data_IF_799727650758
#
_entry.id   IF_799727650758
#
_cell.length_a   1.000
_cell.length_b   1.000
_cell.length_c   1.000
_cell.angle_alpha   90.00
_cell.angle_beta   90.00
_cell.angle_gamma   90.00
#
_symmetry.space_group_name_H-M   'P 1'
#
loop_
_entity.id
_entity.type
_entity.pdbx_description
1 polymer ?
#
# COMPACT_ATOMS: atom_id res chain seq x y z
N UNK A 1 -38.37 7.12 -6.51
CA UNK A 1 -36.79 8.12 -6.93
C UNK A 1 -35.27 6.99 -6.11
N UNK A 2 -34.89 6.22 -6.99
CA UNK A 2 -33.66 5.42 -6.76
C UNK A 2 -32.63 6.27 -6.25
N UNK A 3 -32.44 6.09 -4.88
CA UNK A 3 -31.04 6.82 -3.99
C UNK A 3 -29.90 5.96 -4.89
N UNK A 4 -29.14 6.74 -6.05
CA UNK A 4 -27.85 6.30 -6.30
C UNK A 4 -26.88 6.27 -5.62
N UNK A 5 -26.63 5.54 -3.96
CA UNK A 5 -25.36 5.43 -3.37
C UNK A 5 -24.49 5.30 -4.16
N UNK A 6 -23.33 6.29 -4.05
CA UNK A 6 -22.48 5.93 -4.77
C UNK A 6 -21.69 4.61 -3.94
N UNK A 7 -21.03 3.50 -4.74
CA UNK A 7 -20.54 2.62 -4.83
C UNK A 7 -19.27 2.66 -3.51
N UNK A 8 -19.01 1.57 -2.43
CA UNK A 8 -17.84 1.85 -1.41
C UNK A 8 -16.95 1.79 -2.13
N UNK A 9 -15.93 2.79 -1.56
CA UNK A 9 -14.90 2.57 -1.47
C UNK A 9 -13.96 1.25 -0.95
N UNK A 10 -13.00 0.76 -1.25
CA UNK A 10 -12.30 -0.23 -0.36
C UNK A 10 -11.08 -0.41 -0.51
N UNK A 11 -9.94 -0.62 0.75
CA UNK A 11 -9.08 -1.17 0.89
C UNK A 11 -8.31 -2.09 0.68
N UNK A 12 -7.46 -2.79 0.04
CA UNK A 12 -6.78 -3.72 -0.07
C UNK A 12 -5.45 -3.82 1.05
N UNK A 13 -5.47 -4.25 2.44
CA UNK A 13 -4.05 -3.85 3.54
C UNK A 13 -3.99 -4.94 3.51
N UNK A 14 -2.17 -5.52 4.11
CA UNK A 14 -1.80 -6.35 4.74
C UNK A 14 0.20 -6.16 4.82
N UNK A 15 0.61 -6.96 5.83
CA UNK A 15 1.80 -6.68 6.12
C UNK A 15 2.67 -7.41 4.62
N UNK A 16 3.90 -7.12 4.35
CA UNK A 16 5.29 -7.38 3.64
C UNK A 16 5.12 -8.80 3.57
N UNK A 17 4.91 -9.66 2.63
CA UNK A 17 4.81 -11.23 2.22
C UNK A 17 3.51 -11.61 2.53
N UNK A 18 2.14 -10.81 2.88
CA UNK A 18 1.06 -11.53 3.33
C UNK A 18 0.23 -12.22 1.72
N UNK A 19 1.03 -11.29 0.55
CA UNK A 19 0.39 -11.82 -0.49
C UNK A 19 -0.95 -10.70 -1.37
N UNK A 20 -1.08 -9.45 -0.67
CA UNK A 20 -1.48 -8.61 -1.32
C UNK A 20 -1.85 -8.13 -3.15
N UNK A 21 -0.26 -8.35 -3.52
CA UNK A 21 -0.42 -8.17 -4.75
C UNK A 21 -0.49 -9.31 -5.57
N UNK A 22 -0.83 -10.90 -5.00
CA UNK A 22 -1.45 -11.61 -5.70
C UNK A 22 -3.32 -11.77 -5.23
N UNK A 23 -3.58 -11.54 -4.67
CA UNK A 23 -5.27 -11.06 -4.83
C UNK A 23 -5.45 -10.19 -5.28
N UNK A 24 -5.30 -8.82 -5.22
CA UNK A 24 -5.33 -7.95 -6.26
C UNK A 24 -5.09 -8.32 -7.99
N UNK A 25 -4.18 -9.28 -8.35
CA UNK A 25 -4.56 -9.45 -9.65
C UNK A 25 -5.64 -10.69 -9.81
N UNK A 26 -5.83 -11.48 -8.70
CA UNK A 26 -7.19 -12.05 -8.85
C UNK A 26 -8.45 -11.34 -9.08
N UNK A 27 -8.30 -10.14 -8.16
CA UNK A 27 -9.65 -9.02 -8.32
C UNK A 27 -9.58 -8.21 -9.88
N UNK A 28 -8.56 -8.18 -10.03
CA UNK A 28 -8.20 -7.53 -11.43
C UNK A 28 -8.81 -8.38 -13.08
N UNK A 29 -8.43 -9.98 -12.49
CA UNK A 29 -9.27 -10.57 -13.25
C UNK A 29 -10.18 -11.25 -13.18
N UNK A 30 -10.91 -10.15 -12.14
CA UNK A 30 -12.72 -10.58 -12.21
C UNK A 30 -13.21 -8.88 -12.94
N UNK A 31 -12.03 -8.22 -13.19
CA UNK A 31 -13.08 -6.90 -13.80
C UNK A 31 -12.64 -5.55 -12.90
N UNK A 32 -12.44 -6.29 -11.59
CA UNK A 32 -12.05 -4.99 -10.22
C UNK A 32 -10.71 -4.28 -10.59
N UNK A 33 -10.74 -3.06 -11.10
CA UNK A 33 -9.33 -2.33 -11.12
C UNK A 33 -9.56 -1.72 -9.99
N UNK A 34 -8.21 -1.96 -9.41
CA UNK A 34 -7.15 -1.94 -8.14
C UNK A 34 -6.35 -0.55 -8.42
N UNK A 35 -6.30 0.41 -7.66
CA UNK A 35 -5.56 1.50 -7.49
C UNK A 35 -3.98 0.97 -6.50
N UNK A 36 -2.91 0.92 -7.50
CA UNK A 36 -1.41 1.14 -6.35
C UNK A 36 -0.81 1.90 -6.02
N UNK A 37 -1.09 1.96 -4.47
CA UNK A 37 -0.63 3.34 -4.09
C UNK A 37 0.54 3.98 -4.16
N UNK A 38 1.70 2.25 -3.90
CA UNK A 38 3.10 2.72 -4.08
C UNK A 38 3.56 2.92 -5.67
N UNK A 39 2.76 2.51 -6.71
CA UNK A 39 3.19 2.72 -7.82
C UNK A 39 2.95 3.81 -8.33
N UNK A 40 1.56 4.67 -7.62
CA UNK A 40 1.15 5.93 -7.80
C UNK A 40 2.10 6.91 -7.19
N UNK A 41 2.82 6.67 -5.88
CA UNK A 41 3.43 7.25 -4.95
C UNK A 41 4.90 7.37 -6.19
N UNK A 42 5.49 6.65 -6.75
CA UNK A 42 6.60 6.52 -7.24
C UNK A 42 6.24 7.02 -8.55
N UNK A 43 5.28 7.33 -9.38
CA UNK A 43 4.96 8.16 -10.75
C UNK A 43 4.81 9.34 -10.42
N UNK A 44 3.93 9.94 -9.12
CA UNK A 44 4.03 10.89 -9.12
C UNK A 44 5.37 11.71 -8.68
N UNK A 45 6.28 11.26 -7.36
CA UNK A 45 7.29 11.47 -7.50
C UNK A 45 8.06 12.08 -8.95
N UNK A 46 8.02 11.39 -9.46
CA UNK A 46 8.78 11.43 -10.93
C UNK A 46 8.01 12.44 -11.99
N UNK A 47 6.79 12.11 -11.57
CA UNK A 47 6.50 12.62 -13.12
C UNK A 47 5.36 14.45 -12.60
N UNK A 48 5.05 14.63 -11.13
CA UNK A 48 4.54 15.95 -10.45
C UNK A 48 5.55 16.92 -10.10
N UNK A 49 5.11 18.27 -10.95
CA UNK A 49 6.17 19.05 -11.44
C UNK A 49 6.08 19.96 -9.47
N UNK A 50 4.61 19.90 -9.13
CA UNK A 50 4.89 20.19 -7.77
C UNK A 50 5.33 19.07 -6.84
N UNK A 51 5.21 18.07 -6.78
CA UNK A 51 5.81 17.15 -5.65
C UNK A 51 7.04 16.90 -5.89
N UNK A 52 7.65 17.67 -7.27
CA UNK A 52 9.61 17.50 -7.57
C UNK A 52 9.88 18.18 -6.90
N UNK A 53 9.34 19.84 -7.14
CA UNK A 53 9.80 21.47 -6.13
C UNK A 53 9.36 20.79 -4.35
N UNK A 54 8.46 20.65 -3.96
CA UNK A 54 8.55 20.37 -2.97
C UNK A 54 9.35 19.15 -2.14
N UNK A 55 10.05 18.22 -2.82
CA UNK A 55 11.08 17.34 -2.79
C UNK A 55 12.21 17.86 -2.47
N UNK A 56 12.51 18.80 -3.63
CA UNK A 56 13.65 19.48 -3.75
C UNK A 56 14.44 20.20 -3.08
N UNK A 57 12.94 21.50 -2.53
CA UNK A 57 13.19 22.16 -1.11
C UNK A 57 13.33 21.40 -0.46
N UNK A 58 12.72 20.03 0.21
CA UNK A 58 12.87 19.16 1.73
C UNK A 58 14.72 18.72 1.30
N UNK A 59 14.84 18.06 0.54
CA UNK A 59 15.75 17.01 0.32
C UNK A 59 17.31 17.93 -0.11
N UNK A 60 17.31 18.65 -1.11
CA UNK A 60 18.37 19.52 -1.84
C UNK A 60 17.96 19.42 -3.40
N UNK A 61 18.91 20.40 -4.14
CA UNK A 61 19.02 20.13 -5.16
C UNK A 61 19.60 19.25 -6.08
N UNK A 62 20.04 18.03 -5.36
CA UNK A 62 20.46 16.94 -5.83
C UNK A 62 19.81 15.23 -5.95
N UNK A 63 18.29 16.25 -5.62
CA UNK A 63 16.97 15.16 -5.06
C UNK A 63 17.11 14.24 -6.84
N UNK A 64 17.18 15.31 -7.71
CA UNK A 64 17.09 14.70 -9.34
C UNK A 64 17.84 14.43 -10.19
N UNK A 65 18.26 13.80 -10.97
CA UNK A 65 19.37 13.44 -11.81
C UNK A 65 18.38 13.32 -13.26
N UNK A 66 18.16 14.66 -13.62
CA UNK A 66 16.83 14.47 -14.65
C UNK A 66 16.08 14.51 -14.55
N UNK A 67 14.82 13.30 -14.78
CA UNK A 67 13.56 13.09 -14.68
C UNK A 67 13.51 11.67 -14.09
N UNK A 68 14.63 11.24 -13.26
CA UNK A 68 14.76 10.29 -12.13
C UNK A 68 15.16 10.89 -10.56
N UNK A 69 14.27 10.25 -9.59
CA UNK A 69 15.01 10.41 -8.47
C UNK A 69 16.30 10.05 -8.23
N UNK A 70 17.38 10.63 -7.40
CA UNK A 70 18.42 10.28 -7.31
C UNK A 70 18.39 9.72 -5.83
N UNK A 71 18.37 8.48 -5.73
CA UNK A 71 18.34 7.59 -4.52
C UNK A 71 19.58 7.54 -3.49
N UNK A 72 20.48 8.01 -3.66
CA UNK A 72 21.82 8.08 -3.13
C UNK A 72 21.12 9.67 -2.35
N UNK A 73 21.18 10.82 -3.17
CA UNK A 73 20.40 11.93 -2.51
C UNK A 73 19.31 11.37 -1.02
N UNK A 74 18.39 10.79 -1.71
CA UNK A 74 17.56 10.36 -0.86
C UNK A 74 17.44 9.33 0.22
N UNK A 75 18.42 8.48 0.25
CA UNK A 75 19.05 7.75 1.29
C UNK A 75 19.92 8.09 2.12
N UNK A 76 20.68 9.15 1.94
CA UNK A 76 21.58 10.07 2.42
C UNK A 76 20.77 10.81 3.87
N UNK A 77 19.67 11.67 2.64
CA UNK A 77 18.49 12.68 3.68
C UNK A 77 17.90 11.43 4.49
N UNK A 78 17.08 10.18 4.66
CA UNK A 78 16.67 9.62 5.21
C UNK A 78 17.52 8.69 6.22
N UNK A 79 18.67 9.41 5.87
CA UNK A 79 19.84 8.50 7.53
C UNK A 79 20.50 9.39 7.91
N UNK A 80 20.32 10.68 8.08
CA UNK A 80 20.47 12.03 8.96
C UNK A 80 19.30 12.32 9.74
N UNK A 81 18.53 11.81 9.34
CA UNK A 81 17.54 12.08 10.67
C UNK A 81 16.12 11.15 10.66
N UNK A 82 15.60 10.61 11.89
CA UNK A 82 14.42 10.04 11.70
C UNK A 82 13.05 10.67 11.59
N UNK A 83 13.11 11.76 11.66
CA UNK A 83 12.03 12.57 11.02
C UNK A 83 11.68 12.92 9.04
N UNK A 84 12.81 12.37 9.19
CA UNK A 84 13.18 12.79 7.11
C UNK A 84 12.34 12.07 6.77
N UNK A 85 11.96 10.85 7.15
CA UNK A 85 10.61 9.67 6.50
C UNK A 85 9.25 10.43 6.32
N UNK A 86 8.89 10.60 7.61
CA UNK A 86 7.87 11.58 8.12
C UNK A 86 7.58 12.89 7.21
N UNK A 87 8.74 13.61 6.82
CA UNK A 87 9.13 14.71 6.43
C UNK A 87 8.37 14.42 4.98
N UNK A 88 9.02 13.17 4.04
CA UNK A 88 9.07 13.17 2.87
C UNK A 88 7.25 12.34 2.52
N UNK A 89 6.91 11.76 3.76
CA UNK A 89 5.78 10.97 3.81
C UNK A 89 4.53 12.24 3.74
N UNK A 90 4.74 13.36 4.68
CA UNK A 90 3.85 14.54 4.86
C UNK A 90 3.62 15.22 3.11
N UNK A 91 4.59 15.04 2.27
CA UNK A 91 4.53 15.91 0.81
C UNK A 91 4.09 14.65 -0.01
N UNK A 92 4.50 13.32 0.07
CA UNK A 92 3.65 12.27 -0.75
C UNK A 92 2.00 11.83 0.02
N UNK A 93 2.32 11.80 0.60
CA UNK A 93 1.30 10.72 1.07
C UNK A 93 -0.50 11.94 0.57
N UNK A 94 -0.23 13.15 0.70
CA UNK A 94 -1.36 13.79 0.39
C UNK A 94 -1.64 14.10 -0.92
N UNK A 95 -0.50 13.80 -1.95
CA UNK A 95 -0.66 13.91 -3.28
C UNK A 95 -0.98 12.26 -3.67
N UNK A 96 -0.64 11.23 -2.98
CA UNK A 96 -1.10 10.00 -3.19
C UNK A 96 -2.72 10.04 -3.25
N UNK A 97 -3.17 10.82 -1.99
CA UNK A 97 -4.60 10.73 -2.19
C UNK A 97 -5.42 11.30 -2.85
N UNK A 98 -5.06 12.69 -3.07
CA UNK A 98 -5.24 13.44 -4.38
C UNK A 98 -5.61 12.50 -5.51
N UNK A 99 -4.89 12.05 -5.94
CA UNK A 99 -4.45 10.97 -6.96
C UNK A 99 -5.63 10.09 -6.88
N UNK A 100 -5.48 9.48 -6.00
CA UNK A 100 -6.44 8.21 -5.98
C UNK A 100 -8.11 8.76 -6.01
N UNK A 101 -8.87 10.08 -5.70
CA UNK A 101 -9.36 10.64 -5.52
C UNK A 101 -9.52 10.75 -6.45
N UNK A 102 -9.24 11.63 -7.40
CA UNK A 102 -9.43 11.61 -8.54
C UNK A 102 -9.54 10.65 -9.98
N UNK A 103 -8.86 9.33 -9.26
CA UNK A 103 -9.03 8.23 -10.63
C UNK A 103 -10.33 7.84 -10.90
N UNK A 104 -10.95 8.21 -9.76
CA UNK A 104 -12.44 7.61 -9.70
C UNK A 104 -12.64 5.87 -9.64
N UNK A 105 -11.13 5.86 -9.24
CA UNK A 105 -11.25 3.69 -8.53
C UNK A 105 -11.57 3.62 -7.48
N UNK A 106 -12.57 2.58 -7.39
CA UNK A 106 -12.80 2.35 -5.80
C UNK A 106 -12.21 1.51 -4.75
N UNK A 107 -11.67 1.11 -5.52
CA UNK A 107 -10.41 -0.28 -5.20
C UNK A 107 -9.26 0.44 -4.66
N UNK A 108 -8.66 0.73 -3.82
CA UNK A 108 -7.35 0.67 -3.55
C UNK A 108 -6.42 -0.76 -3.15
N UNK A 109 -5.16 -0.54 -3.36
CA UNK A 109 -3.89 -1.49 -2.57
C UNK A 109 -2.53 -0.65 -1.65
N UNK A 110 -2.98 -0.56 -0.66
CA UNK A 110 -1.91 0.02 0.53
C UNK A 110 -1.37 -0.99 1.28
N UNK A 111 0.10 -0.79 1.67
CA UNK A 111 0.50 -1.77 2.40
C UNK A 111 0.51 -1.11 4.12
N UNK A 112 0.50 0.53 4.01
CA UNK A 112 0.72 1.41 5.02
C UNK A 112 -0.40 2.09 5.18
N UNK A 113 -2.05 1.58 5.08
CA UNK A 113 -2.71 2.10 5.10
C UNK A 113 -3.49 3.15 5.97
N UNK A 114 -2.91 1.88 7.61
CA UNK A 114 -3.28 2.91 8.50
C UNK A 114 -2.48 4.13 9.11
N UNK A 115 -1.09 3.57 8.86
CA UNK A 115 -0.06 4.32 8.92
C UNK A 115 0.16 6.16 8.27
N UNK A 116 -0.66 5.41 7.04
CA UNK A 116 -0.70 7.00 6.11
C UNK A 116 -1.96 7.72 5.85
N UNK A 117 -2.86 7.14 7.48
CA UNK A 117 -4.31 7.75 7.03
C UNK A 117 -5.37 7.28 6.02
N UNK A 118 -4.87 6.62 5.12
CA UNK A 118 -5.51 6.45 4.03
C UNK A 118 -6.85 5.54 4.10
N UNK A 119 -7.38 4.64 5.56
CA UNK A 119 -8.48 4.23 5.82
C UNK A 119 -9.61 5.53 6.29
N UNK A 120 -8.83 6.74 5.62
CA UNK A 120 -9.90 8.11 5.97
C UNK A 120 -10.70 7.83 4.57
N UNK A 121 -10.09 7.56 3.56
CA UNK A 121 -10.24 7.65 2.48
C UNK A 121 -11.45 6.57 1.77
N UNK A 122 -11.64 5.38 2.44
CA UNK A 122 -12.50 4.37 1.65
C UNK A 122 -13.41 3.91 3.15
N UNK A 123 -14.45 3.16 2.82
CA UNK A 123 -15.89 3.06 3.65
C UNK A 123 -15.39 1.70 3.99
N UNK A 124 -14.75 0.34 3.38
CA UNK A 124 -14.19 -1.11 4.02
C UNK A 124 -12.67 -1.27 3.43
N UNK A 125 -12.33 -1.72 4.91
CA UNK A 125 -11.16 -2.39 4.46
C UNK A 125 -10.99 -4.25 4.75
N UNK A 126 -10.37 -4.70 3.70
CA UNK A 126 -10.14 -5.87 3.75
C UNK A 126 -8.42 -6.10 4.15
N UNK A 127 -8.11 -6.86 5.13
CA UNK A 127 -6.66 -7.38 5.37
C UNK A 127 -6.29 -8.69 4.65
N UNK A 128 -4.82 -8.87 4.28
CA UNK A 128 -4.45 -9.61 3.88
C UNK A 128 -3.44 -9.89 4.66
N UNK A 129 -3.88 -11.51 5.53
CA UNK A 129 -3.09 -11.88 6.70
C UNK A 129 -2.13 -13.55 6.11
N UNK A 130 -0.92 -13.53 7.10
CA UNK A 130 -0.34 -14.85 6.35
C UNK A 130 0.38 -15.06 7.75
N UNK A 131 0.58 -16.19 8.45
CA UNK A 131 1.43 -16.80 8.98
C UNK A 131 2.89 -16.10 9.20
N UNK A 132 3.43 -15.61 9.95
CA UNK A 132 4.88 -15.40 9.98
C UNK A 132 6.17 -16.13 8.60
N UNK A 133 5.95 -17.52 9.47
CA UNK A 133 6.77 -18.16 9.03
C UNK A 133 6.54 -18.12 7.28
N UNK A 134 5.36 -17.62 6.86
CA UNK A 134 5.29 -18.04 5.21
C UNK A 134 5.48 -16.91 5.12
N UNK A 135 5.32 -15.86 4.98
CA UNK A 135 5.40 -14.14 4.89
C UNK A 135 7.81 -14.23 5.37
N UNK A 136 7.97 -14.97 5.73
CA UNK A 136 9.62 -15.12 5.89
C UNK A 136 9.68 -15.56 4.97
N UNK A 137 9.24 -16.46 4.58
CA UNK A 137 9.47 -17.55 3.21
C UNK A 137 9.53 -16.23 2.13
N UNK A 138 8.48 -16.39 1.91
CA UNK A 138 7.94 -15.37 0.53
C UNK A 138 9.13 -13.93 0.54
N UNK A 139 8.92 -13.67 1.32
CA UNK A 139 10.05 -12.21 1.23
C UNK A 139 11.65 -12.62 0.98
N UNK A 140 11.97 -13.49 1.75
CA UNK A 140 13.79 -13.95 1.49
C UNK A 140 13.67 -14.61 -0.05
N UNK A 141 12.71 -15.55 -0.59
CA UNK A 141 12.49 -15.73 -1.96
C UNK A 141 12.48 -15.12 -2.94
N UNK A 142 11.94 -14.53 -2.69
CA UNK A 142 11.43 -12.74 -3.47
C UNK A 142 12.04 -11.52 -3.64
N UNK A 143 13.38 -11.34 -3.33
CA UNK A 143 14.25 -10.00 -2.88
C UNK A 143 15.65 -10.80 -2.68
N UNK A 144 15.64 -12.27 -2.35
CA UNK A 144 17.22 -12.62 -2.05
C UNK A 144 17.89 -12.22 -0.67
N UNK A 145 16.82 -11.85 0.36
CA UNK A 145 17.55 -11.37 1.37
C UNK A 145 17.55 -12.52 2.75
N UNK A 146 19.24 -12.46 3.63
CA UNK A 146 18.84 -13.03 4.62
C UNK A 146 17.08 -12.84 6.12
N UNK A 147 17.18 -14.04 6.50
CA UNK A 147 15.96 -14.09 7.25
C UNK A 147 16.43 -13.04 8.34
N UNK A 148 17.16 -12.54 8.77
CA UNK A 148 17.55 -11.48 10.05
C UNK A 148 16.65 -10.41 9.39
N UNK A 149 17.16 -9.98 8.05
CA UNK A 149 16.72 -8.42 7.25
C UNK A 149 15.03 -8.73 7.16
N UNK A 150 14.63 -9.98 7.10
CA UNK A 150 13.42 -9.95 6.68
C UNK A 150 12.47 -9.67 7.79
N UNK A 151 12.95 -10.73 9.00
CA UNK A 151 11.95 -10.07 10.15
C UNK A 151 11.92 -8.70 10.67
N UNK A 152 13.65 -8.34 10.24
CA UNK A 152 13.17 -6.23 9.94
C UNK A 152 12.64 -5.62 9.39
N UNK A 153 12.05 -6.60 8.53
CA UNK A 153 11.17 -5.62 7.19
C UNK A 153 9.92 -5.76 8.49
N UNK A 154 9.38 -6.83 8.16
CA UNK A 154 7.81 -7.34 9.01
C UNK A 154 7.80 -6.61 10.19
N UNK A 155 8.79 -5.78 11.18
CA UNK A 155 8.53 -5.37 12.19
C UNK A 155 8.52 -4.00 12.44
N UNK A 156 9.17 -3.36 11.17
CA UNK A 156 8.64 -2.11 11.04
C UNK A 156 7.43 -1.58 10.90
N UNK A 157 6.62 -2.45 10.19
CA UNK A 157 5.39 -2.73 9.75
C UNK A 157 4.14 -2.70 11.09
N UNK A 158 2.92 -2.45 11.30
CA UNK A 158 2.09 -2.69 12.13
C UNK A 158 2.30 -4.11 11.92
N UNK A 159 1.82 -4.59 14.01
CA UNK A 159 1.46 -5.92 13.78
C UNK A 159 0.33 -6.44 13.17
N UNK A 160 0.29 -7.58 12.69
CA UNK A 160 -0.95 -7.56 11.33
C UNK A 160 -1.93 -7.81 12.66
N UNK A 161 -1.97 -8.27 13.80
CA UNK A 161 -2.82 -8.86 14.55
C UNK A 161 -3.91 -7.60 15.08
N UNK A 162 -2.77 -6.28 14.90
CA UNK A 162 -3.61 -4.41 14.91
C UNK A 162 -4.31 -4.54 13.67
N UNK A 163 -3.92 -4.69 12.90
CA UNK A 163 -4.15 -4.19 11.46
C UNK A 163 -5.82 -4.64 11.26
N UNK A 164 -5.53 -6.23 11.51
CA UNK A 164 -6.29 -7.01 11.55
C UNK A 164 -8.05 -6.49 12.37
N UNK A 165 -7.94 -6.23 13.73
CA UNK A 165 -8.68 -5.62 14.39
C UNK A 165 -9.14 -4.50 13.79
N UNK A 166 -8.84 -3.71 12.89
CA UNK A 166 -9.26 -2.70 12.26
C UNK A 166 -9.86 -2.93 10.98
N UNK A 167 -9.87 -4.05 10.68
CA UNK A 167 -10.50 -4.24 8.92
C UNK A 167 -11.62 -4.96 9.31
N UNK A 168 -12.45 -4.53 8.32
CA UNK A 168 -13.99 -5.21 7.89
C UNK A 168 -14.02 -7.16 7.99
N UNK A 169 -12.69 -6.93 6.89
CA UNK A 169 -12.63 -8.44 6.33
C UNK A 169 -11.60 -8.75 6.36
N UNK A 170 -10.91 -10.41 6.34
CA UNK A 170 -9.92 -10.86 6.41
C UNK A 170 -10.05 -11.61 5.53
N UNK A 171 -9.00 -11.73 4.62
CA UNK A 171 -8.13 -12.84 3.50
C UNK A 171 -6.65 -13.78 3.93
N UNK A 172 -7.41 -14.79 4.44
CA UNK A 172 -6.54 -15.97 4.98
C UNK A 172 -5.46 -16.24 3.73
N UNK A 173 -4.39 -15.72 3.62
CA UNK A 173 -3.14 -16.41 2.50
C UNK A 173 -2.33 -17.19 3.06
N UNK A 174 -2.38 -18.62 4.02
CA UNK A 174 -1.56 -19.81 4.43
C UNK A 174 -1.14 -20.20 3.53
N UNK A 175 -1.57 -20.62 2.63
CA UNK A 175 -1.05 -21.53 1.40
C UNK A 175 -1.91 -22.67 1.40
N UNK A 176 -2.69 -22.98 2.57
CA UNK A 176 -4.13 -24.29 2.50
C UNK A 176 -5.60 -23.51 2.01
N UNK A 177 -5.43 -22.41 2.66
CA UNK A 177 -6.85 -22.58 2.55
C UNK A 177 -7.54 -21.33 0.84
N UNK A 178 -8.25 -22.35 0.37
CA UNK A 178 -8.71 -21.27 -1.37
C UNK A 178 -8.65 -19.96 -1.20
N UNK A 179 -8.16 -18.88 -1.79
CA UNK A 179 -8.50 -17.78 -1.58
C UNK A 179 -9.79 -17.15 -2.39
N UNK A 180 -10.11 -17.72 -3.71
CA UNK A 180 -11.14 -17.28 -4.42
C UNK A 180 -12.32 -17.66 -3.94
N UNK A 181 -12.53 -18.70 -2.75
CA UNK A 181 -14.13 -18.63 -1.93
C UNK A 181 -14.10 -17.26 -0.96
N UNK A 182 -13.02 -16.90 -0.67
CA UNK A 182 -12.72 -15.61 0.66
C UNK A 182 -12.86 -14.63 -0.40
N UNK A 183 -12.43 -14.40 -1.71
CA UNK A 183 -13.25 -13.06 -1.92
C UNK A 183 -14.23 -13.13 -2.84
N UNK A 184 -14.85 -14.21 -3.09
CA UNK A 184 -16.16 -14.03 -3.78
C UNK A 184 -16.97 -13.63 -2.68
N UNK A 185 -17.16 -14.09 -1.34
CA UNK A 185 -17.90 -14.30 -0.19
C UNK A 185 -17.59 -12.71 0.45
N UNK A 186 -16.72 -12.26 0.65
CA UNK A 186 -16.27 -10.86 0.55
C UNK A 186 -16.87 -10.08 -0.77
N UNK A 187 -16.75 -9.70 -1.71
CA UNK A 187 -17.21 -8.98 -2.96
C UNK A 187 -18.84 -9.00 -3.16
N UNK A 188 -19.39 -10.20 -2.39
CA UNK A 188 -20.89 -10.32 -2.25
C UNK A 188 -21.38 -9.98 -1.24
N UNK A 189 -20.92 -9.84 -0.11
CA UNK A 189 -21.04 -8.80 0.99
C UNK A 189 -21.16 -7.37 1.19
N UNK A 190 -20.52 -7.10 0.09
CA UNK A 190 -20.06 -5.97 0.05
C UNK A 190 -21.20 -5.34 -0.73
N UNK A 191 -21.56 -5.89 -1.77
CA UNK A 191 -22.05 -5.28 -3.22
C UNK A 191 -24.09 -5.85 -2.38
N UNK A 192 -24.04 -6.26 -1.25
CA UNK A 192 -25.36 -5.90 -0.44
C UNK A 192 -25.65 -4.51 0.46
#
# INVERSE_FOLDING_TARGET
>A
MSSHSTPPRIAITGGIGSGKSYVCRLLQRRGIDVYDCDAAAKRLMRCSPDLRQQLTQLIGPDTYIGDQLNKAAVAQFLLSSDDHAHAIDAIVHPAVATDFIQSGKQWMECAILYESGFDRLVDKVIVITAPDGVRLQRIMLRDGIPELKARQWIERQWPQEQVRRLADYEIVNDGLLPLLPQIERIITNIQQ
#
